data_IF_096104348218
#
_entry.id   IF_096104348218
#
_cell.length_a   1.000
_cell.length_b   1.000
_cell.length_c   1.000
_cell.angle_alpha   90.00
_cell.angle_beta   90.00
_cell.angle_gamma   90.00
#
_symmetry.space_group_name_H-M   'P 1'
#
loop_
_entity.id
_entity.type
_entity.pdbx_description
1 polymer ?
#
# COMPACT_ATOMS: atom_id res chain seq x y z
N UNK A 1 -24.39 -102.87 11.92
CA UNK A 1 -24.32 -103.05 13.71
C UNK A 1 -24.05 -101.38 13.81
N UNK A 2 -24.90 -101.42 15.08
CA UNK A 2 -25.26 -100.12 15.84
C UNK A 2 -25.56 -98.51 15.35
N UNK A 3 -26.80 -98.15 15.61
CA UNK A 3 -27.62 -96.90 15.32
C UNK A 3 -26.73 -96.10 16.95
N UNK A 4 -26.60 -94.82 16.56
CA UNK A 4 -26.73 -93.68 17.28
C UNK A 4 -26.88 -92.23 16.64
N UNK A 5 -28.32 -91.53 16.80
CA UNK A 5 -28.96 -90.23 16.42
C UNK A 5 -27.94 -89.18 17.56
N UNK A 6 -27.87 -87.67 17.43
CA UNK A 6 -29.08 -86.78 16.62
C UNK A 6 -28.32 -85.36 15.82
N UNK A 7 -29.62 -84.80 15.75
CA UNK A 7 -29.73 -82.98 15.94
C UNK A 7 -29.51 -81.87 15.41
N UNK A 8 -30.64 -81.37 14.60
CA UNK A 8 -31.07 -80.02 14.37
C UNK A 8 -29.48 -78.73 13.90
N UNK A 9 -30.07 -77.95 13.05
CA UNK A 9 -30.61 -76.07 13.29
C UNK A 9 -31.19 -76.00 12.13
N UNK A 10 -32.16 -75.65 11.87
CA UNK A 10 -33.21 -75.04 10.36
C UNK A 10 -33.29 -72.97 11.14
N UNK A 11 -32.74 -72.90 9.73
CA UNK A 11 -32.57 -70.95 9.82
C UNK A 11 -34.17 -70.81 8.64
N UNK A 12 -34.76 -69.74 9.06
CA UNK A 12 -35.98 -69.63 8.36
C UNK A 12 -35.70 -68.19 7.62
N UNK A 13 -36.09 -68.10 6.12
CA UNK A 13 -36.20 -66.85 5.35
C UNK A 13 -37.55 -66.96 5.09
N UNK A 14 -38.57 -65.69 5.37
CA UNK A 14 -39.77 -65.74 4.70
C UNK A 14 -39.73 -64.12 4.50
N UNK A 15 -39.97 -64.08 2.96
CA UNK A 15 -41.25 -62.60 2.40
C UNK A 15 -41.28 -61.50 2.84
N UNK A 16 -41.21 -60.42 2.38
CA UNK A 16 -42.21 -59.16 2.03
C UNK A 16 -41.74 -58.68 0.83
N UNK A 17 -42.97 -58.07 -0.16
CA UNK A 17 -42.94 -57.26 -1.14
C UNK A 17 -43.52 -55.90 -1.30
N UNK A 18 -42.96 -55.11 -2.37
CA UNK A 18 -43.77 -53.90 -2.72
C UNK A 18 -44.31 -52.89 -1.74
N UNK A 19 -43.81 -51.62 -1.98
CA UNK A 19 -44.56 -50.68 -2.43
C UNK A 19 -43.53 -49.17 -2.41
N UNK A 20 -43.27 -48.71 -3.29
CA UNK A 20 -42.90 -47.72 -4.07
C UNK A 20 -43.48 -45.83 -3.73
N UNK A 21 -42.67 -45.14 -2.77
CA UNK A 21 -43.67 -43.83 -2.43
C UNK A 21 -42.95 -42.57 -3.33
N UNK A 22 -44.01 -42.20 -4.15
CA UNK A 22 -43.69 -40.64 -4.43
C UNK A 22 -43.31 -40.28 -3.48
N UNK A 23 -42.22 -38.99 -3.71
CA UNK A 23 -41.38 -37.99 -2.93
C UNK A 23 -41.47 -36.89 -4.36
N UNK A 24 -42.22 -35.94 -4.62
CA UNK A 24 -42.23 -34.97 -5.38
C UNK A 24 -40.81 -33.90 -4.93
N UNK A 25 -39.52 -34.53 -5.44
CA UNK A 25 -38.86 -33.23 -5.49
C UNK A 25 -39.07 -32.03 -6.39
N UNK A 26 -39.84 -30.81 -5.60
CA UNK A 26 -39.89 -28.99 -5.67
C UNK A 26 -38.62 -29.35 -5.83
N UNK A 27 -37.59 -29.19 -7.62
CA UNK A 27 -36.87 -28.14 -7.92
C UNK A 27 -37.23 -26.58 -7.64
N UNK A 28 -36.77 -25.60 -6.55
CA UNK A 28 -36.60 -24.74 -6.53
C UNK A 28 -36.08 -24.24 -7.69
N UNK A 29 -36.73 -24.25 -9.01
CA UNK A 29 -35.21 -23.44 -10.11
C UNK A 29 -35.72 -21.96 -9.74
N UNK A 30 -34.35 -21.88 -8.96
CA UNK A 30 -33.78 -20.48 -8.69
C UNK A 30 -33.62 -19.74 -10.33
N UNK A 31 -34.65 -18.75 -11.13
CA UNK A 31 -34.34 -17.89 -11.81
C UNK A 31 -33.55 -17.52 -11.60
N UNK A 32 -32.30 -17.86 -12.54
CA UNK A 32 -31.24 -17.11 -13.00
C UNK A 32 -32.07 -16.50 -13.93
N UNK A 33 -31.95 -15.01 -13.54
CA UNK A 33 -32.38 -13.73 -14.41
C UNK A 33 -31.31 -12.86 -15.15
N UNK A 34 -30.68 -14.45 -16.10
CA UNK A 34 -29.75 -14.14 -17.23
C UNK A 34 -30.69 -13.13 -18.08
N UNK A 35 -30.21 -11.69 -17.95
CA UNK A 35 -30.43 -10.57 -19.04
C UNK A 35 -30.25 -11.52 -20.22
N UNK A 36 -31.36 -11.29 -21.47
CA UNK A 36 -31.38 -12.14 -22.60
C UNK A 36 -31.10 -11.16 -23.36
N UNK A 37 -29.65 -11.55 -23.91
CA UNK A 37 -28.40 -10.95 -24.74
C UNK A 37 -27.19 -10.42 -24.22
N UNK A 38 -27.17 -10.63 -22.71
CA UNK A 38 -26.26 -9.92 -22.19
C UNK A 38 -25.36 -10.68 -21.24
N UNK A 39 -23.88 -10.56 -21.17
CA UNK A 39 -23.38 -11.49 -20.55
C UNK A 39 -21.90 -10.32 -20.02
N UNK A 40 -20.91 -11.23 -19.50
CA UNK A 40 -19.96 -9.91 -18.76
C UNK A 40 -18.28 -10.02 -19.63
N UNK A 41 -17.33 -9.24 -18.80
CA UNK A 41 -16.11 -9.51 -18.75
C UNK A 41 -15.20 -9.38 -17.80
N UNK A 42 -14.48 -10.18 -17.47
CA UNK A 42 -13.41 -10.15 -16.21
C UNK A 42 -12.32 -10.34 -16.82
N UNK A 43 -11.08 -9.46 -16.64
CA UNK A 43 -9.94 -9.27 -17.27
C UNK A 43 -8.81 -8.45 -16.14
N UNK A 44 -8.02 -8.94 -16.70
CA UNK A 44 -6.45 -8.60 -15.80
C UNK A 44 -5.91 -7.38 -17.17
N UNK A 45 -5.47 -6.24 -16.63
CA UNK A 45 -4.35 -5.31 -17.63
C UNK A 45 -2.92 -5.26 -16.84
N UNK A 46 -1.76 -5.79 -17.66
CA UNK A 46 -0.53 -5.63 -17.21
C UNK A 46 0.35 -5.29 -18.27
N UNK A 47 1.42 -4.71 -17.70
CA UNK A 47 2.61 -4.40 -18.72
C UNK A 47 2.97 -5.27 -19.58
N UNK A 48 3.94 -5.31 -20.32
CA UNK A 48 5.30 -6.12 -21.13
C UNK A 48 5.75 -6.93 -20.37
N UNK A 49 6.02 -6.17 -18.77
CA UNK A 49 6.86 -6.89 -18.01
C UNK A 49 5.81 -7.48 -16.90
N UNK A 50 5.09 -8.08 -17.30
CA UNK A 50 3.99 -8.56 -16.66
C UNK A 50 3.34 -7.86 -15.21
N UNK A 51 3.87 -6.54 -14.92
CA UNK A 51 3.26 -5.54 -13.94
C UNK A 51 2.10 -5.30 -13.80
N UNK A 52 1.12 -5.76 -12.74
CA UNK A 52 -0.24 -5.33 -13.18
C UNK A 52 -0.41 -3.79 -13.06
N UNK A 53 -0.94 -2.86 -13.99
CA UNK A 53 -1.43 -1.36 -14.25
C UNK A 53 -3.03 -1.15 -13.77
N UNK A 54 -3.33 -0.53 -12.61
CA UNK A 54 -3.63 0.32 -12.12
C UNK A 54 -4.12 1.62 -12.86
N UNK A 55 -6.01 1.84 -12.54
CA UNK A 55 -6.23 2.83 -13.29
C UNK A 55 -6.26 3.28 -14.54
N UNK A 56 -6.28 1.93 -15.35
CA UNK A 56 -6.14 1.60 -16.80
C UNK A 56 -7.94 1.88 -17.37
N UNK A 57 -8.42 2.65 -17.92
CA UNK A 57 -9.76 2.89 -18.53
C UNK A 57 -10.05 1.91 -19.70
N UNK A 58 -10.78 1.27 -19.33
CA UNK A 58 -11.40 0.15 -20.48
C UNK A 58 -13.06 0.36 -20.78
N UNK A 59 -13.22 0.11 -21.84
CA UNK A 59 -14.25 0.36 -22.73
C UNK A 59 -14.33 -0.28 -24.26
N UNK A 60 -16.14 -0.56 -24.60
CA UNK A 60 -16.34 -1.58 -25.34
C UNK A 60 -16.79 -0.39 -26.65
N UNK A 61 -15.69 -0.82 -27.71
CA UNK A 61 -16.21 -0.12 -28.96
C UNK A 61 -17.74 -0.24 -29.72
N UNK A 62 -18.66 1.00 -29.74
CA UNK A 62 -19.85 1.18 -30.20
C UNK A 62 -20.94 1.23 -28.65
N UNK A 63 -20.49 1.06 -27.65
CA UNK A 63 -21.30 1.07 -26.26
C UNK A 63 -20.90 2.15 -25.08
N UNK A 64 -21.97 2.59 -24.56
CA UNK A 64 -21.24 3.75 -23.43
C UNK A 64 -20.79 2.58 -21.90
N UNK A 65 -20.39 1.72 -22.11
CA UNK A 65 -19.73 0.77 -21.36
C UNK A 65 -18.34 1.31 -21.24
N UNK A 66 -18.25 1.41 -19.55
CA UNK A 66 -16.41 1.59 -19.26
C UNK A 66 -16.44 1.02 -17.92
N UNK A 67 -15.14 0.75 -17.87
CA UNK A 67 -14.73 0.18 -16.55
C UNK A 67 -13.62 0.83 -16.24
N UNK A 68 -12.60 0.56 -14.85
CA UNK A 68 -11.02 0.89 -14.61
C UNK A 68 -10.67 -0.35 -14.52
N UNK A 69 -9.18 -0.34 -14.24
CA UNK A 69 -8.45 -1.84 -13.00
C UNK A 69 -8.35 -0.97 -12.19
N UNK A 70 -8.48 -1.88 -10.81
CA UNK A 70 -8.04 -1.80 -9.93
C UNK A 70 -6.35 -2.16 -9.34
N UNK A 71 -5.89 -2.02 -8.13
CA UNK A 71 -4.39 -2.44 -7.91
C UNK A 71 -3.55 -3.43 -7.89
N UNK A 72 -4.69 -4.50 -8.46
CA UNK A 72 -4.33 -5.63 -8.87
C UNK A 72 -4.62 -5.91 -10.29
N UNK A 73 -4.67 -4.62 -11.01
CA UNK A 73 -5.11 -4.62 -12.58
C UNK A 73 -6.36 -5.44 -13.00
N UNK A 74 -7.18 -5.48 -12.29
CA UNK A 74 -8.29 -6.60 -12.15
C UNK A 74 -9.22 -5.28 -12.95
N UNK A 75 -10.43 -5.58 -13.88
CA UNK A 75 -11.59 -4.84 -14.24
C UNK A 75 -12.60 -5.83 -14.49
N UNK A 76 -13.80 -5.52 -14.50
CA UNK A 76 -15.11 -6.35 -15.14
C UNK A 76 -15.84 -5.38 -15.46
N UNK A 77 -16.44 -5.96 -16.54
CA UNK A 77 -17.58 -4.90 -17.14
C UNK A 77 -18.53 -6.35 -16.80
N UNK A 78 -19.83 -5.34 -16.72
CA UNK A 78 -21.11 -6.21 -16.28
C UNK A 78 -22.18 -5.54 -17.39
N UNK A 79 -22.79 -6.69 -17.51
CA UNK A 79 -24.32 -6.94 -18.89
C UNK A 79 -23.65 -6.10 -20.25
N UNK A 80 -22.57 -6.47 -20.52
CA UNK A 80 -22.25 -6.58 -21.85
C UNK A 80 -22.87 -7.48 -22.92
N UNK A 81 -23.37 -6.58 -24.04
CA UNK A 81 -23.86 -7.55 -25.20
C UNK A 81 -23.34 -8.56 -25.23
N UNK A 82 -23.86 -9.74 -25.84
CA UNK A 82 -23.56 -10.63 -26.51
C UNK A 82 -23.06 -10.87 -27.80
N UNK A 83 -22.23 -11.58 -28.13
CA UNK A 83 -20.90 -11.13 -29.28
C UNK A 83 -19.97 -10.86 -29.11
N UNK A 84 -19.35 -10.23 -30.91
CA UNK A 84 -18.12 -10.13 -30.68
C UNK A 84 -17.84 -8.62 -30.20
N UNK A 85 -16.95 -8.24 -29.28
CA UNK A 85 -16.87 -6.98 -28.84
C UNK A 85 -15.63 -6.68 -28.81
N UNK A 86 -15.49 -5.71 -29.13
CA UNK A 86 -13.63 -4.87 -29.49
C UNK A 86 -13.43 -4.21 -27.69
N UNK A 87 -12.93 -4.46 -27.34
CA UNK A 87 -12.40 -3.73 -25.94
C UNK A 87 -11.35 -2.80 -26.32
N UNK A 88 -11.69 -1.69 -25.79
CA UNK A 88 -10.51 -0.45 -26.35
C UNK A 88 -9.56 -0.37 -24.40
N UNK A 89 -8.55 -0.48 -24.19
CA UNK A 89 -7.82 0.08 -22.82
C UNK A 89 -6.71 1.14 -23.55
N UNK A 90 -6.94 1.96 -22.48
CA UNK A 90 -6.43 3.14 -22.25
C UNK A 90 -6.17 3.68 -21.16
N UNK A 91 -4.49 3.61 -20.80
CA UNK A 91 -4.11 4.57 -19.73
C UNK A 91 -2.84 5.22 -20.24
N UNK A 92 -2.52 6.44 -19.43
CA UNK A 92 -1.46 7.61 -19.52
C UNK A 92 -0.46 7.20 -19.58
N UNK A 93 0.78 7.26 -20.29
CA UNK A 93 1.84 6.62 -20.24
C UNK A 93 2.21 5.21 -21.01
N UNK A 94 1.08 4.33 -21.37
CA UNK A 94 1.36 3.71 -22.13
C UNK A 94 0.35 3.36 -23.50
N UNK A 95 0.99 3.18 -24.77
CA UNK A 95 0.01 2.55 -25.85
C UNK A 95 -1.00 2.00 -25.88
N UNK A 96 -2.45 2.69 -26.55
CA UNK A 96 -3.40 2.49 -26.08
C UNK A 96 -3.61 0.80 -27.19
N UNK A 97 -4.26 0.12 -27.04
CA UNK A 97 -4.57 -1.52 -27.39
C UNK A 97 -5.57 -1.95 -27.26
N UNK A 98 -6.17 -2.40 -28.26
CA UNK A 98 -7.57 -3.42 -28.35
C UNK A 98 -7.59 -5.14 -28.14
N UNK A 99 -8.44 -5.57 -27.45
CA UNK A 99 -8.49 -7.04 -27.48
C UNK A 99 -10.33 -7.67 -28.24
N UNK A 100 -10.07 -8.15 -28.84
CA UNK A 100 -11.47 -8.88 -29.33
C UNK A 100 -11.54 -10.12 -28.40
N UNK A 101 -13.22 -10.31 -27.97
CA UNK A 101 -13.26 -10.84 -26.82
C UNK A 101 -14.59 -11.24 -27.40
N UNK A 102 -15.09 -12.46 -27.86
CA UNK A 102 -16.41 -13.23 -27.57
C UNK A 102 -17.60 -13.41 -26.44
N UNK A 103 -18.78 -12.10 -26.28
CA UNK A 103 -19.04 -13.14 -25.03
C UNK A 103 -20.01 -13.65 -25.50
N UNK A 104 -20.90 -14.48 -24.66
CA UNK A 104 -21.82 -15.56 -24.79
C UNK A 104 -22.75 -14.88 -23.68
N UNK A 105 -23.93 -15.28 -24.20
CA UNK A 105 -25.63 -14.37 -22.73
C UNK A 105 -25.36 -15.20 -21.45
N UNK A 106 -25.34 -14.58 -20.72
CA UNK A 106 -25.23 -15.31 -19.14
C UNK A 106 -24.19 -15.69 -18.62
N UNK A 107 -23.20 -15.34 -19.38
CA UNK A 107 -21.38 -15.98 -19.42
C UNK A 107 -20.20 -15.11 -19.29
N UNK A 108 -19.39 -15.29 -18.05
CA UNK A 108 -18.20 -13.96 -17.84
C UNK A 108 -17.14 -14.43 -18.58
N UNK A 109 -16.79 -14.02 -19.58
CA UNK A 109 -15.45 -14.74 -20.30
C UNK A 109 -14.49 -13.64 -19.72
N UNK A 110 -13.16 -14.62 -20.25
CA UNK A 110 -12.13 -13.77 -19.63
C UNK A 110 -11.07 -12.97 -20.34
N UNK A 111 -10.27 -12.14 -19.95
CA UNK A 111 -9.48 -11.03 -21.16
C UNK A 111 -8.40 -10.94 -20.08
N UNK A 112 -7.45 -11.12 -21.15
CA UNK A 112 -6.10 -10.45 -20.69
C UNK A 112 -5.84 -9.62 -21.91
N UNK A 113 -4.81 -8.36 -20.99
CA UNK A 113 -4.34 -7.26 -22.10
C UNK A 113 -3.49 -7.01 -21.62
N UNK A 114 -2.24 -6.48 -22.62
CA UNK A 114 -0.78 -6.32 -22.12
C UNK A 114 -0.79 -5.13 -22.61
N UNK A 115 -0.40 -3.72 -21.84
CA UNK A 115 -0.28 -3.03 -22.89
C UNK A 115 1.40 -2.45 -22.55
N UNK A 116 1.56 -2.08 -23.80
CA UNK A 116 3.14 -1.38 -24.01
C UNK A 116 3.36 0.09 -23.45
N UNK A 117 4.87 0.45 -22.49
CA UNK A 117 4.91 1.93 -22.34
C UNK A 117 5.23 2.60 -23.18
N UNK A 118 4.78 3.89 -23.24
CA UNK A 118 4.51 4.87 -24.43
C UNK A 118 6.55 5.67 -24.15
N UNK A 119 7.03 5.34 -23.22
CA UNK A 119 8.16 6.06 -22.25
C UNK A 119 9.30 5.42 -23.17
N UNK A 120 9.88 7.02 -23.47
CA UNK A 120 11.40 7.04 -23.76
C UNK A 120 11.67 7.10 -22.03
N UNK A 121 11.91 6.00 -21.11
CA UNK A 121 12.59 6.52 -19.43
C UNK A 121 13.28 7.60 -19.47
N UNK A 122 13.12 8.50 -18.86
CA UNK A 122 13.68 9.60 -18.19
C UNK A 122 15.11 8.88 -17.45
N UNK A 123 16.57 9.37 -17.42
CA UNK A 123 17.29 8.25 -17.48
C UNK A 123 17.08 7.68 -15.70
N UNK A 124 16.93 6.85 -15.17
CA UNK A 124 16.25 6.74 -13.82
C UNK A 124 16.72 7.07 -12.52
N UNK A 125 15.91 7.47 -11.48
CA UNK A 125 16.72 8.07 -10.29
C UNK A 125 17.10 7.19 -9.37
N UNK A 126 18.47 7.03 -9.54
CA UNK A 126 18.88 5.90 -8.61
C UNK A 126 18.81 6.07 -7.16
N UNK A 127 18.29 5.45 -6.27
CA UNK A 127 18.67 5.60 -4.85
C UNK A 127 19.25 4.31 -4.07
N UNK A 128 20.42 5.17 -3.94
CA UNK A 128 21.31 4.29 -3.25
C UNK A 128 21.08 4.14 -1.57
N UNK A 129 20.37 3.29 -0.80
CA UNK A 129 21.05 2.65 0.06
C UNK A 129 22.11 3.79 0.61
N UNK A 130 21.94 5.10 1.10
CA UNK A 130 23.31 5.34 2.07
C UNK A 130 22.85 5.17 3.55
N UNK A 131 23.72 4.73 3.87
CA UNK A 131 24.15 4.34 5.61
C UNK A 131 24.40 5.73 6.00
N UNK A 132 23.12 6.72 5.60
CA UNK A 132 23.87 8.09 6.28
C UNK A 132 22.22 8.19 6.91
N UNK A 133 22.20 7.65 8.03
CA UNK A 133 20.98 7.53 9.06
C UNK A 133 21.06 9.24 9.17
N UNK A 134 20.45 10.12 8.09
CA UNK A 134 20.63 11.25 8.75
C UNK A 134 18.71 11.66 8.96
N UNK A 135 18.60 12.07 10.39
CA UNK A 135 17.40 12.51 10.80
C UNK A 135 17.24 12.02 12.41
N UNK A 136 16.05 12.43 13.07
CA UNK A 136 16.10 12.34 14.12
C UNK A 136 15.84 10.13 14.42
N UNK A 137 14.93 9.81 13.09
CA UNK A 137 15.25 8.45 12.95
C UNK A 137 16.38 7.97 12.91
N UNK A 138 17.33 7.97 12.28
CA UNK A 138 18.84 7.54 12.67
C UNK A 138 19.40 6.78 13.75
N UNK A 139 18.71 7.31 14.93
CA UNK A 139 19.11 6.83 15.94
C UNK A 139 18.34 5.51 16.64
N UNK A 140 17.33 5.85 16.15
CA UNK A 140 16.58 4.95 16.65
C UNK A 140 16.14 3.98 15.82
N UNK A 141 17.03 3.41 14.61
CA UNK A 141 17.05 2.31 14.01
C UNK A 141 18.44 1.78 14.63
N UNK A 142 19.85 2.38 14.57
CA UNK A 142 20.93 2.37 15.02
C UNK A 142 20.72 1.36 16.69
N UNK A 143 19.94 2.43 17.50
CA UNK A 143 19.30 1.47 18.98
C UNK A 143 18.81 0.18 18.71
N UNK A 144 17.75 0.68 17.56
CA UNK A 144 17.29 -1.50 17.65
C UNK A 144 18.16 -2.49 16.43
N UNK A 145 19.02 -1.71 15.77
CA UNK A 145 19.73 -3.08 15.42
C UNK A 145 21.01 -3.23 16.68
N UNK A 146 20.92 -2.68 17.86
CA UNK A 146 21.93 -2.71 18.77
C UNK A 146 21.28 -3.80 19.50
N UNK A 147 19.82 -3.54 19.71
CA UNK A 147 19.49 -3.64 20.76
C UNK A 147 18.99 -3.29 22.01
N UNK A 148 18.90 -3.86 23.27
CA UNK A 148 18.50 -3.28 24.84
C UNK A 148 17.26 -2.64 25.19
N UNK A 149 16.34 -2.81 23.98
CA UNK A 149 15.08 -1.78 24.12
C UNK A 149 14.32 -3.22 23.59
N UNK A 150 12.59 -2.78 23.59
CA UNK A 150 11.45 -3.16 22.92
C UNK A 150 11.24 -1.59 22.00
N UNK A 151 11.12 -2.56 20.46
CA UNK A 151 11.28 -1.21 19.50
C UNK A 151 9.69 -1.59 18.63
N UNK A 152 9.17 -1.17 18.39
CA UNK A 152 7.57 -1.16 17.56
C UNK A 152 7.61 -0.30 16.27
N UNK A 153 8.13 -0.91 15.21
CA UNK A 153 7.75 0.11 14.31
C UNK A 153 6.38 0.74 13.77
N UNK A 154 6.29 1.31 12.77
CA UNK A 154 5.04 1.81 11.88
C UNK A 154 4.57 0.89 11.55
N UNK A 155 5.00 -0.20 10.43
CA UNK A 155 4.39 -1.07 9.75
C UNK A 155 3.79 -2.34 11.42
N UNK A 156 4.55 -2.10 12.33
CA UNK A 156 3.76 -3.69 13.29
C UNK A 156 2.72 -2.55 14.04
N UNK A 157 2.83 -1.43 13.98
CA UNK A 157 1.47 -0.11 14.25
C UNK A 157 0.39 -0.67 13.06
N UNK A 158 0.56 -0.93 12.08
CA UNK A 158 -0.68 -0.76 11.39
C UNK A 158 -0.84 -2.07 11.04
N UNK A 159 0.00 -3.03 10.72
CA UNK A 159 -0.29 -4.28 10.74
C UNK A 159 -1.06 -5.11 12.22
N UNK A 160 -0.79 -4.56 13.42
CA UNK A 160 -1.64 -5.00 14.28
C UNK A 160 -3.01 -4.25 14.55
N UNK A 161 -3.12 -2.92 13.70
CA UNK A 161 -4.30 -2.11 13.75
C UNK A 161 -4.77 -1.48 15.38
N UNK A 162 -4.15 -1.30 16.37
CA UNK A 162 -4.52 -0.46 17.23
C UNK A 162 -5.52 0.28 17.84
N UNK A 163 -6.55 0.14 18.36
CA UNK A 163 -7.80 0.80 18.91
C UNK A 163 -6.94 2.59 19.52
N UNK A 164 -6.33 1.79 21.06
CA UNK A 164 -5.39 2.87 21.98
C UNK A 164 -3.97 2.49 21.62
N UNK A 165 -2.84 3.44 22.18
CA UNK A 165 -1.65 3.34 22.54
C UNK A 165 -1.28 2.36 23.13
N UNK A 166 -2.08 2.26 24.58
CA UNK A 166 -2.22 1.26 25.66
C UNK A 166 -1.83 -0.28 25.11
N UNK A 167 -2.36 -0.06 23.83
CA UNK A 167 -3.11 -1.43 23.55
C UNK A 167 -1.72 -2.17 22.78
N UNK A 168 -0.31 -1.48 22.09
CA UNK A 168 0.47 -1.37 21.83
C UNK A 168 1.05 -2.22 23.24
N UNK A 169 1.34 -1.69 24.32
CA UNK A 169 1.86 -2.08 25.49
C UNK A 169 1.87 -3.15 26.28
N UNK A 170 0.32 -4.16 25.57
CA UNK A 170 -0.01 -5.43 26.64
C UNK A 170 1.13 -6.29 26.07
N UNK A 171 1.60 -6.15 25.08
CA UNK A 171 2.54 -7.45 24.17
C UNK A 171 3.89 -7.00 24.68
N UNK A 172 4.36 -5.73 25.05
CA UNK A 172 6.01 -5.23 25.47
C UNK A 172 5.99 -6.48 26.84
N UNK A 173 6.85 -7.55 27.17
CA UNK A 173 7.70 -7.91 27.77
C UNK A 173 7.82 -6.98 29.14
N UNK A 174 7.16 -7.34 30.58
CA UNK A 174 7.56 -6.70 31.53
C UNK A 174 6.53 -5.10 31.64
N UNK A 175 5.96 -5.05 30.65
CA UNK A 175 5.16 -3.62 30.83
C UNK A 175 3.91 -4.15 31.38
N UNK A 176 2.94 -3.36 32.01
CA UNK A 176 1.36 -3.64 32.48
C UNK A 176 0.43 -2.48 32.28
N UNK A 177 -0.27 -2.81 31.71
CA UNK A 177 -1.26 -1.38 31.61
C UNK A 177 -2.34 -1.49 32.56
N UNK A 178 -1.90 -0.45 33.31
CA UNK A 178 -3.58 -0.24 34.59
C UNK A 178 -4.66 0.59 34.34
N UNK A 179 -5.71 0.72 34.41
CA UNK A 179 -7.02 1.41 34.34
C UNK A 179 -6.77 1.62 35.49
N UNK A 180 -6.99 3.24 35.66
CA UNK A 180 -7.54 4.12 36.90
C UNK A 180 -8.40 5.40 36.41
N UNK A 181 -9.56 4.56 36.54
CA UNK A 181 -10.94 5.78 36.21
C UNK A 181 -10.97 5.73 34.60
N UNK A 182 -10.42 6.93 34.14
CA UNK A 182 -10.98 7.28 33.00
C UNK A 182 -9.17 7.21 31.98
N UNK A 183 -8.26 7.12 33.15
CA UNK A 183 -7.10 6.57 32.29
C UNK A 183 -6.34 5.97 31.84
N UNK A 184 -5.61 5.28 31.60
CA UNK A 184 -4.73 4.10 31.31
C UNK A 184 -3.21 4.45 31.66
N UNK A 185 -2.56 3.79 32.15
CA UNK A 185 -0.98 4.27 32.91
C UNK A 185 -0.25 2.77 32.48
N UNK A 186 0.80 2.68 32.04
CA UNK A 186 2.19 1.70 31.50
C UNK A 186 2.99 1.76 32.79
N UNK A 187 3.23 0.59 33.29
CA UNK A 187 3.79 0.23 34.41
C UNK A 187 4.81 -0.71 33.83
N UNK A 188 6.35 -0.04 34.43
CA UNK A 188 7.67 -1.31 33.97
C UNK A 188 8.01 -2.18 35.17
N UNK A 189 8.38 -3.72 35.44
CA UNK A 189 8.88 -4.54 36.18
C UNK A 189 8.25 -4.09 37.64
N UNK A 190 7.01 -3.69 37.81
CA UNK A 190 5.89 -3.63 38.75
C UNK A 190 6.23 -2.83 39.68
N UNK A 191 7.31 -1.77 38.84
CA UNK A 191 7.34 -0.10 40.01
C UNK A 191 5.99 0.42 39.69
N UNK A 192 5.75 1.01 40.79
CA UNK A 192 4.57 1.87 40.90
C UNK A 192 4.94 3.16 40.24
N UNK A 193 5.75 4.31 39.78
CA UNK A 193 6.09 5.02 38.94
C UNK A 193 5.91 4.94 37.62
N UNK A 194 5.53 5.94 37.07
CA UNK A 194 5.29 5.88 35.28
C UNK A 194 6.98 6.23 34.50
N UNK A 195 7.01 5.50 33.64
CA UNK A 195 8.04 5.49 32.93
C UNK A 195 8.03 7.04 32.41
N UNK A 196 9.89 7.66 31.52
CA UNK A 196 9.79 8.96 31.50
C UNK A 196 9.45 8.64 29.46
N UNK A 197 8.66 9.56 29.35
CA UNK A 197 7.87 9.92 27.87
C UNK A 197 8.73 10.90 27.09
N UNK A 198 9.48 11.21 25.59
CA UNK A 198 10.46 11.41 25.13
C UNK A 198 9.30 11.52 23.96
N UNK A 199 9.21 12.66 23.07
CA UNK A 199 8.51 12.89 21.95
C UNK A 199 9.67 13.41 21.19
N UNK A 200 9.85 13.05 19.97
CA UNK A 200 10.90 13.24 19.11
C UNK A 200 12.51 13.87 19.74
N UNK A 201 12.59 13.05 20.77
CA UNK A 201 13.81 13.63 21.24
C UNK A 201 13.94 14.88 22.68
N UNK A 202 12.59 14.72 22.67
CA UNK A 202 12.32 16.20 23.41
C UNK A 202 11.86 15.18 24.83
N UNK A 203 11.72 15.63 25.97
CA UNK A 203 10.93 14.84 27.10
C UNK A 203 10.04 15.53 26.97
N UNK A 204 8.74 14.93 27.60
CA UNK A 204 7.49 15.26 27.78
C UNK A 204 7.70 15.60 29.06
N UNK A 205 7.77 17.12 29.52
CA UNK A 205 7.69 17.51 30.61
C UNK A 205 6.45 17.49 31.43
N UNK A 206 5.68 16.34 32.27
CA UNK A 206 4.06 16.93 32.94
C UNK A 206 4.21 15.23 33.26
N UNK A 207 4.55 15.35 34.42
CA UNK A 207 4.26 13.99 35.78
C UNK A 207 3.86 12.56 34.51
N UNK A 208 2.62 12.20 34.99
CA UNK A 208 2.50 10.78 33.87
C UNK A 208 1.53 11.13 32.74
N UNK A 209 2.75 11.23 31.75
CA UNK A 209 2.09 11.22 30.10
C UNK A 209 0.95 10.18 29.56
N UNK A 210 -0.05 10.28 29.54
CA UNK A 210 -1.58 9.96 28.78
C UNK A 210 -0.96 9.58 27.51
N UNK A 211 -0.54 7.91 27.50
CA UNK A 211 -0.48 7.50 25.73
C UNK A 211 -1.67 7.46 25.24
N UNK A 212 -2.86 7.37 25.76
CA UNK A 212 -4.00 7.34 24.75
C UNK A 212 -4.64 8.42 24.13
N UNK A 213 -3.81 9.70 24.75
CA UNK A 213 -3.95 11.10 24.08
C UNK A 213 -3.31 11.41 22.98
N UNK A 214 -2.99 10.11 21.86
CA UNK A 214 -2.05 10.24 20.58
C UNK A 214 -2.09 8.85 20.29
N UNK A 215 -2.51 9.36 18.89
CA UNK A 215 -2.99 8.09 17.97
C UNK A 215 -2.05 7.43 17.58
N UNK A 216 -1.77 6.08 17.77
CA UNK A 216 -0.41 5.25 17.59
C UNK A 216 -0.18 5.40 15.97
N UNK A 217 -0.97 5.99 14.88
CA UNK A 217 -0.51 5.44 13.68
C UNK A 217 0.02 6.82 12.99
N UNK A 218 0.15 8.02 14.08
CA UNK A 218 0.84 9.08 13.94
C UNK A 218 2.11 8.86 14.77
N UNK A 219 2.95 8.11 14.22
CA UNK A 219 3.95 7.42 14.98
C UNK A 219 4.86 6.78 13.89
N UNK A 220 6.30 6.95 13.56
CA UNK A 220 7.12 5.88 13.05
C UNK A 220 7.77 4.89 13.47
N UNK A 221 7.88 5.27 15.02
CA UNK A 221 8.65 4.28 15.72
C UNK A 221 8.16 4.63 17.29
N UNK A 222 8.49 3.90 17.96
CA UNK A 222 8.25 3.50 19.43
C UNK A 222 9.24 2.67 20.25
N UNK A 223 10.27 3.40 20.63
CA UNK A 223 11.34 2.54 21.55
C UNK A 223 10.97 2.69 23.26
N UNK A 224 11.20 1.52 23.57
CA UNK A 224 10.48 1.32 25.55
C UNK A 224 11.62 0.30 25.95
N UNK A 225 12.22 1.32 26.41
CA UNK A 225 13.46 0.60 27.75
C UNK A 225 12.79 0.35 29.20
N UNK A 226 12.51 -0.80 29.75
CA UNK A 226 11.77 -1.03 30.98
C UNK A 226 12.72 -1.29 32.55
N UNK A 227 13.54 0.18 32.14
CA UNK A 227 14.54 0.62 33.86
C UNK A 227 15.77 1.00 33.49
N UNK A 228 15.88 1.83 33.58
CA UNK A 228 17.57 2.30 33.57
C UNK A 228 19.01 1.77 32.90
N UNK A 229 19.40 0.67 33.21
CA UNK A 229 20.37 -0.17 32.53
C UNK A 229 19.94 0.22 30.94
N UNK A 230 18.94 -0.33 30.60
CA UNK A 230 18.93 -0.34 28.94
C UNK A 230 18.71 1.22 28.09
N UNK A 231 18.46 2.52 29.04
CA UNK A 231 18.70 3.41 28.08
C UNK A 231 19.45 4.17 27.79
N UNK A 232 19.83 4.45 26.15
CA UNK A 232 21.06 5.36 25.99
C UNK A 232 20.82 6.31 26.85
N UNK A 233 22.08 7.04 26.80
CA UNK A 233 22.67 7.99 27.28
C UNK A 233 22.26 9.65 26.88
N UNK A 234 21.38 9.01 25.98
CA UNK A 234 20.52 10.51 25.41
C UNK A 234 19.52 10.85 25.85
N UNK A 235 18.75 9.52 26.82
CA UNK A 235 17.48 9.75 26.95
C UNK A 235 17.48 9.67 28.51
N UNK A 236 18.84 9.40 28.73
CA UNK A 236 19.15 9.74 30.23
C UNK A 236 17.93 10.41 31.60
N UNK A 237 17.21 10.22 31.82
CA UNK A 237 16.66 12.04 32.67
C UNK A 237 17.49 12.94 33.68
N UNK A 238 17.22 14.09 33.93
CA UNK A 238 18.29 14.57 34.86
C UNK A 238 17.85 14.64 36.00
N UNK A 239 18.59 15.27 37.08
CA UNK A 239 18.37 15.54 38.71
C UNK A 239 16.81 15.55 39.11
N UNK A 240 16.01 15.78 38.56
CA UNK A 240 14.84 15.94 38.22
C UNK A 240 13.44 14.62 37.69
N UNK A 241 14.13 14.10 36.79
CA UNK A 241 13.34 13.49 35.48
C UNK A 241 14.34 11.92 36.14
N UNK A 242 13.54 10.54 36.68
CA UNK A 242 14.27 9.33 36.67
C UNK A 242 13.35 8.55 35.46
N UNK A 243 14.84 8.49 34.52
CA UNK A 243 14.44 6.84 33.76
C UNK A 243 14.46 5.87 34.68
N UNK A 244 14.46 5.38 36.02
CA UNK A 244 14.48 4.56 37.10
C UNK A 244 13.12 3.50 36.22
N UNK A 245 12.09 4.14 36.29
CA UNK A 245 10.87 3.33 36.49
C UNK A 245 10.30 3.18 34.81
N UNK A 246 11.65 3.29 33.90
CA UNK A 246 11.73 3.04 32.40
C UNK A 246 11.33 4.08 31.44
N UNK A 247 11.73 4.23 29.92
CA UNK A 247 11.48 5.44 29.32
C UNK A 247 10.93 5.04 28.10
N UNK A 248 10.41 5.38 27.56
CA UNK A 248 9.42 5.14 26.49
C UNK A 248 9.61 6.75 25.03
N UNK A 249 10.07 6.52 24.17
CA UNK A 249 10.11 7.28 23.09
C UNK A 249 9.70 7.19 22.13
N UNK A 250 8.70 8.17 22.07
CA UNK A 250 7.68 8.62 20.67
C UNK A 250 8.52 9.11 19.38
N UNK A 251 8.57 8.52 18.39
CA UNK A 251 9.19 9.01 17.11
C UNK A 251 8.11 9.22 16.23
N UNK A 252 7.51 10.73 16.40
CA UNK A 252 6.26 10.86 15.44
C UNK A 252 6.75 10.63 13.95
N UNK A 253 5.82 10.93 13.56
CA UNK A 253 5.93 10.79 11.49
C UNK A 253 6.17 12.18 11.38
N UNK A 254 6.91 13.20 11.07
CA UNK A 254 7.13 14.59 10.55
C UNK A 254 6.72 14.31 8.87
N UNK A 255 5.69 15.26 8.50
CA UNK A 255 5.06 15.46 7.33
C UNK A 255 4.81 15.04 6.63
N UNK A 256 4.25 13.15 7.12
CA UNK A 256 2.91 13.26 6.69
C UNK A 256 1.38 13.54 6.85
N UNK A 257 1.12 15.00 5.83
CA UNK A 257 0.14 14.45 5.62
C UNK A 257 -0.91 13.74 5.34
N UNK A 258 -1.46 13.19 5.99
CA UNK A 258 -2.28 11.60 5.65
C UNK A 258 -2.99 12.18 4.22
N UNK A 259 -2.45 11.36 3.51
CA UNK A 259 -3.42 11.56 2.04
C UNK A 259 -4.75 11.87 2.52
N UNK A 260 -4.87 13.60 1.78
CA UNK A 260 -6.16 14.11 2.21
C UNK A 260 -7.51 12.64 1.85
N UNK A 261 -8.19 12.67 2.47
CA UNK A 261 -8.99 11.37 2.43
C UNK A 261 -9.90 12.45 1.27
N UNK A 262 -9.83 11.65 -0.01
CA UNK A 262 -10.60 12.06 -1.34
C UNK A 262 -12.07 12.24 -0.99
N UNK A 263 -12.84 13.32 -1.12
CA UNK A 263 -13.62 13.76 -0.66
C UNK A 263 -14.53 13.01 -1.97
N UNK A 264 -15.77 11.99 -1.70
CA UNK A 264 -16.90 11.27 -2.27
C UNK A 264 -16.98 12.40 -3.64
N UNK A 265 -16.53 11.82 -4.65
CA UNK A 265 -16.62 12.84 -6.21
C UNK A 265 -15.22 13.28 -6.69
N UNK A 266 -14.68 13.71 -5.77
CA UNK A 266 -13.41 14.24 -6.61
C UNK A 266 -12.39 13.44 -7.40
N UNK A 267 -11.47 13.77 -8.49
CA UNK A 267 -11.24 13.09 -9.67
C UNK A 267 -9.99 12.95 -9.00
N UNK A 268 -9.42 11.08 -9.60
CA UNK A 268 -7.98 10.93 -9.10
C UNK A 268 -7.25 12.00 -9.51
N UNK A 269 -6.04 12.00 -9.29
CA UNK A 269 -4.93 12.43 -9.70
C UNK A 269 -4.70 12.12 -10.78
N UNK A 270 -4.69 10.48 -11.23
CA UNK A 270 -4.55 10.30 -12.90
C UNK A 270 -5.78 10.82 -13.84
N UNK A 271 -7.30 11.19 -13.15
CA UNK A 271 -8.07 11.55 -14.05
C UNK A 271 -7.89 13.10 -13.88
N UNK A 272 -7.30 13.58 -13.04
CA UNK A 272 -7.13 15.13 -13.15
C UNK A 272 -6.02 15.14 -13.87
N UNK A 273 -5.00 14.83 -13.88
CA UNK A 273 -3.82 14.74 -15.25
C UNK A 273 -4.55 14.66 -16.86
N UNK A 274 -5.45 13.46 -16.73
CA UNK A 274 -5.96 13.48 -18.10
C UNK A 274 -6.72 14.62 -18.76
N UNK A 275 -7.96 14.99 -17.76
CA UNK A 275 -8.63 16.32 -18.00
C UNK A 275 -7.81 17.52 -18.01
N UNK A 276 -6.49 17.97 -17.75
CA UNK A 276 -5.45 19.63 -17.70
C UNK A 276 -4.85 18.83 -19.27
N UNK A 277 -4.45 17.82 -19.69
CA UNK A 277 -4.36 17.38 -20.92
C UNK A 277 -4.94 17.33 -21.91
N UNK A 278 -6.24 17.03 -22.08
CA UNK A 278 -7.23 17.19 -22.76
C UNK A 278 -7.85 18.68 -23.15
N UNK A 279 -7.58 19.47 -22.08
CA UNK A 279 -7.69 20.73 -22.02
C UNK A 279 -6.92 21.89 -22.72
N UNK A 280 -5.46 21.10 -22.67
CA UNK A 280 -4.08 21.52 -23.17
C UNK A 280 -4.12 22.51 -22.33
N UNK A 281 -4.06 22.52 -20.99
CA UNK A 281 -3.57 23.14 -19.61
C UNK A 281 -2.16 22.42 -19.42
N UNK A 282 -1.77 21.40 -19.72
CA UNK A 282 -0.57 20.68 -19.56
C UNK A 282 -0.71 19.79 -20.58
N UNK A 283 0.93 19.76 -20.94
CA UNK A 283 1.49 18.59 -22.26
C UNK A 283 2.06 17.53 -21.11
N UNK A 284 2.39 16.82 -22.94
CA UNK A 284 2.72 15.35 -22.36
C UNK A 284 4.59 15.14 -23.17
N UNK A 285 5.07 14.60 -22.81
CA UNK A 285 6.65 14.90 -23.29
C UNK A 285 7.35 15.13 -24.89
N UNK A 286 5.65 14.85 -25.91
CA UNK A 286 5.82 14.59 -27.03
C UNK A 286 5.11 15.78 -27.20
N UNK A 287 4.78 16.58 -26.91
CA UNK A 287 4.10 17.85 -27.19
C UNK A 287 4.73 19.07 -26.84
N UNK A 288 5.77 19.11 -26.15
CA UNK A 288 7.06 19.78 -26.09
C UNK A 288 8.36 19.75 -26.68
N UNK A 289 9.25 20.89 -27.04
CA UNK A 289 10.07 21.01 -27.71
C UNK A 289 11.29 20.25 -27.19
N UNK A 290 11.32 20.85 -25.33
CA UNK A 290 12.17 20.65 -24.56
C UNK A 290 11.63 19.75 -23.30
N UNK A 291 12.12 18.78 -22.64
CA UNK A 291 11.02 18.45 -21.61
C UNK A 291 12.06 18.80 -20.29
N UNK A 292 10.60 18.98 -19.59
CA UNK A 292 11.13 19.17 -17.98
C UNK A 292 12.15 17.78 -17.79
N UNK A 293 13.00 18.14 -16.87
CA UNK A 293 14.34 17.56 -16.47
C UNK A 293 14.38 17.87 -14.79
N UNK A 294 14.93 17.04 -14.36
CA UNK A 294 15.55 17.03 -12.82
C UNK A 294 16.81 18.30 -12.73
N UNK A 295 16.51 19.83 -11.82
CA UNK A 295 17.28 19.96 -11.84
C UNK A 295 18.48 19.23 -11.11
N UNK A 296 19.64 19.26 -11.33
CA UNK A 296 20.60 18.30 -11.25
C UNK A 296 21.64 19.34 -9.45
N UNK A 297 21.44 20.34 -9.64
CA UNK A 297 22.48 21.62 -8.65
C UNK A 297 21.40 21.22 -7.15
N UNK A 298 20.75 20.63 -7.70
CA UNK A 298 19.32 20.66 -6.22
C UNK A 298 18.94 19.09 -6.08
N UNK A 299 19.45 18.64 -6.23
CA UNK A 299 19.00 16.86 -6.17
C UNK A 299 18.54 16.61 -4.67
N UNK A 300 16.96 16.39 -4.89
CA UNK A 300 16.57 16.58 -3.61
C UNK A 300 16.21 14.63 -3.59
N UNK A 301 17.01 13.63 -3.47
CA UNK A 301 17.02 12.19 -3.56
C UNK A 301 16.52 11.18 -2.12
N UNK A 302 15.08 10.57 -2.71
CA UNK A 302 14.07 9.87 -1.74
C UNK A 302 15.01 9.15 -0.70
N UNK A 303 14.48 9.35 0.12
CA UNK A 303 14.71 8.84 1.76
C UNK A 303 15.15 6.72 1.65
N UNK A 304 15.44 5.66 1.42
CA UNK A 304 15.71 4.77 1.52
C UNK A 304 14.70 4.13 2.85
N UNK A 305 13.85 3.85 2.99
CA UNK A 305 12.73 3.49 4.04
C UNK A 305 13.55 2.46 5.18
N UNK A 306 14.05 2.32 6.26
CA UNK A 306 14.82 2.00 6.90
C UNK A 306 14.51 0.20 7.13
N UNK A 307 13.61 0.49 7.26
CA UNK A 307 12.74 -1.32 7.19
C UNK A 307 13.11 -2.12 6.46
N UNK A 308 12.65 -1.66 4.73
CA UNK A 308 13.13 -2.27 3.71
C UNK A 308 14.70 -2.26 3.18
N UNK A 309 15.32 -0.87 3.61
CA UNK A 309 16.67 -1.48 3.66
C UNK A 309 17.44 -2.63 4.43
N UNK A 310 16.97 -2.56 5.77
CA UNK A 310 17.36 -3.45 6.62
C UNK A 310 17.12 -5.01 6.37
N UNK A 311 16.16 -5.06 5.56
CA UNK A 311 16.09 -6.18 4.78
C UNK A 311 16.32 -6.49 3.79
N UNK A 312 17.14 -5.68 2.87
CA UNK A 312 17.81 -5.86 1.71
C UNK A 312 16.61 -5.77 0.71
N UNK A 313 15.37 -5.13 1.01
CA UNK A 313 14.09 -5.03 0.08
C UNK A 313 14.60 -4.68 -0.99
N UNK A 314 14.70 -4.54 -2.51
CA UNK A 314 14.78 -3.75 -3.55
C UNK A 314 13.59 -3.19 -4.04
N UNK A 315 13.74 -1.55 -4.54
CA UNK A 315 12.34 -1.44 -5.06
C UNK A 315 12.68 -0.41 -6.32
N UNK A 316 11.26 -0.62 -7.08
CA UNK A 316 10.90 0.47 -8.41
C UNK A 316 9.59 0.90 -8.13
N UNK A 317 9.88 1.86 -8.40
CA UNK A 317 8.76 3.14 -8.33
C UNK A 317 8.19 4.16 -9.72
N UNK A 318 7.62 4.15 -10.36
CA UNK A 318 7.06 5.55 -11.55
C UNK A 318 6.16 6.13 -11.00
N UNK A 319 6.38 7.60 -10.37
CA UNK A 319 5.57 8.12 -10.19
C UNK A 319 5.30 9.23 -11.77
N UNK A 320 3.96 9.70 -11.43
CA UNK A 320 3.82 10.67 -12.52
C UNK A 320 3.04 11.92 -11.72
N UNK A 321 3.43 13.13 -12.20
CA UNK A 321 2.77 13.95 -11.65
C UNK A 321 3.29 15.51 -12.89
N UNK A 322 2.64 16.23 -12.80
CA UNK A 322 2.77 17.45 -13.24
C UNK A 322 3.65 18.58 -12.63
N UNK A 323 4.79 19.41 -13.52
CA UNK A 323 6.07 19.97 -13.53
C UNK A 323 5.56 20.82 -13.95
N UNK A 324 5.34 22.04 -13.45
CA UNK A 324 4.96 23.45 -13.63
C UNK A 324 5.57 24.11 -14.30
N UNK A 325 5.46 25.87 -14.76
CA UNK A 325 6.01 26.79 -15.48
C UNK A 325 7.39 27.12 -14.91
N UNK A 326 7.67 27.09 -13.55
CA UNK A 326 8.40 27.27 -12.89
C UNK A 326 9.16 26.46 -12.49
N UNK A 327 8.81 25.40 -12.43
CA UNK A 327 9.97 24.07 -12.35
C UNK A 327 9.34 23.48 -10.63
N UNK A 328 8.30 23.50 -9.99
CA UNK A 328 7.77 23.22 -9.15
C UNK A 328 6.94 21.95 -9.42
N UNK A 329 6.80 20.98 -8.53
CA UNK A 329 6.13 19.92 -8.79
C UNK A 329 4.90 20.21 -7.85
N UNK A 330 3.46 20.26 -8.87
CA UNK A 330 2.53 19.87 -8.45
C UNK A 330 1.64 18.86 -7.55
N UNK A 331 1.97 18.56 -6.54
CA UNK A 331 1.55 17.26 -5.84
C UNK A 331 0.49 16.59 -5.13
N UNK A 332 -0.74 17.91 -5.63
CA UNK A 332 -1.77 17.05 -5.15
C UNK A 332 -2.49 16.69 -7.24
N UNK A 333 -0.96 16.66 -8.03
CA UNK A 333 -1.20 15.65 -9.20
C UNK A 333 -0.63 14.32 -9.25
N UNK A 334 0.28 14.14 -7.92
CA UNK A 334 1.02 13.21 -7.92
C UNK A 334 0.58 12.00 -7.91
N UNK A 335 0.65 10.91 -9.07
CA UNK A 335 0.71 9.82 -9.18
C UNK A 335 0.95 8.68 -9.01
N UNK A 336 0.48 7.35 -8.22
CA UNK A 336 1.71 6.23 -8.78
C UNK A 336 1.52 4.87 -9.02
N UNK A 337 1.93 5.56 -10.46
CA UNK A 337 1.31 4.39 -12.05
C UNK A 337 1.95 2.63 -11.61
N UNK A 338 2.98 2.93 -11.36
CA UNK A 338 3.29 1.19 -10.50
C UNK A 338 4.54 1.61 -9.50
N UNK A 339 4.30 0.65 -8.01
CA UNK A 339 5.00 0.49 -7.18
C UNK A 339 5.04 -0.71 -6.52
N UNK A 340 6.63 -1.27 -6.24
CA UNK A 340 6.69 -2.16 -5.36
C UNK A 340 6.27 -2.26 -4.14
N UNK A 341 6.52 -1.29 -3.93
CA UNK A 341 6.10 -1.08 -2.03
C UNK A 341 5.48 0.08 -2.29
N UNK A 342 4.37 0.19 -0.97
CA UNK A 342 3.98 1.58 -0.70
C UNK A 342 4.65 2.02 -0.10
N UNK A 343 5.44 2.30 0.85
CA UNK A 343 6.74 3.04 1.58
C UNK A 343 7.95 3.29 0.54
N UNK A 344 7.89 3.07 -0.58
CA UNK A 344 8.63 3.39 -1.48
C UNK A 344 8.28 4.75 -2.32
N UNK A 345 6.89 4.25 -2.71
CA UNK A 345 6.22 5.81 -3.07
C UNK A 345 5.77 7.03 -2.23
N UNK A 346 5.63 7.10 -0.93
CA UNK A 346 5.71 7.59 0.08
C UNK A 346 6.97 8.50 0.36
N UNK A 347 8.46 7.51 0.05
CA UNK A 347 9.70 8.46 0.08
C UNK A 347 9.61 9.18 -1.24
N UNK A 348 9.16 8.88 -2.10
CA UNK A 348 9.56 9.29 -3.58
C UNK A 348 8.54 10.68 -3.69
N UNK A 349 7.11 10.45 -3.02
CA UNK A 349 6.05 11.79 -2.60
C UNK A 349 6.84 12.69 -1.77
N UNK A 350 7.40 12.49 -0.95
CA UNK A 350 8.53 13.09 0.08
C UNK A 350 9.58 14.04 -0.76
N UNK A 351 10.35 13.22 -1.52
CA UNK A 351 11.08 14.06 -2.09
C UNK A 351 10.88 15.13 -3.24
N UNK A 352 9.63 14.81 -3.69
CA UNK A 352 9.80 15.65 -4.42
C UNK A 352 9.00 16.97 -3.89
N UNK A 353 8.41 17.26 -3.04
CA UNK A 353 8.52 18.70 -1.75
C UNK A 353 9.49 19.44 -2.47
N UNK A 354 10.61 19.10 -2.41
CA UNK A 354 11.57 20.31 -2.37
C UNK A 354 12.57 19.91 -3.48
N UNK A 355 12.23 19.16 -4.43
CA UNK A 355 12.83 18.51 -6.06
C UNK A 355 12.41 19.62 -6.81
N UNK A 356 13.48 20.49 -7.41
CA UNK A 356 13.54 21.26 -8.41
C UNK A 356 13.28 20.75 -9.95
N UNK A 357 12.92 20.81 -11.10
CA UNK A 357 13.16 20.79 -12.05
C UNK A 357 12.94 21.90 -13.07
N UNK A 358 13.94 22.06 -14.37
CA UNK A 358 13.91 22.90 -15.38
C UNK A 358 13.20 22.75 -15.93
N UNK A 359 11.88 23.42 -15.99
CA UNK A 359 10.86 23.55 -16.19
C UNK A 359 10.93 22.89 -18.54
N UNK A 360 9.96 22.42 -19.00
CA UNK A 360 9.50 22.43 -20.40
C UNK A 360 9.47 23.18 -21.26
N UNK A 361 9.68 23.54 -22.60
CA UNK A 361 9.96 24.22 -23.39
C UNK A 361 9.11 23.96 -24.43
N UNK A 362 8.20 25.09 -24.61
CA UNK A 362 7.05 24.43 -26.23
C UNK A 362 6.98 26.40 -27.00
N UNK A 363 8.01 25.99 -27.85
CA UNK A 363 7.55 27.21 -29.00
C UNK A 363 8.63 28.36 -27.96
N UNK A 364 9.83 27.58 -27.43
CA UNK A 364 10.52 28.97 -26.76
C UNK A 364 9.98 29.62 -25.61
N UNK A 365 9.05 29.12 -24.85
CA UNK A 365 7.80 29.31 -23.81
C UNK A 365 8.20 28.54 -23.06
N UNK A 366 8.18 28.55 -21.64
CA UNK A 366 7.87 27.69 -20.46
C UNK A 366 6.44 27.12 -20.49
N UNK A 367 6.30 25.29 -20.14
CA UNK A 367 5.13 25.38 -19.97
C UNK A 367 4.81 24.26 -18.60
N UNK A 368 3.56 23.88 -18.59
CA UNK A 368 3.51 22.61 -17.35
C UNK A 368 3.69 21.29 -18.48
N UNK A 369 4.14 20.31 -17.82
CA UNK A 369 4.41 19.05 -18.11
C UNK A 369 3.92 18.15 -17.41
N UNK A 370 3.38 17.15 -17.67
CA UNK A 370 3.04 15.63 -17.36
C UNK A 370 4.22 15.02 -16.97
N UNK A 371 5.04 14.50 -15.69
CA UNK A 371 6.36 14.16 -16.43
C UNK A 371 6.07 12.59 -15.63
N UNK A 372 6.25 11.77 -16.36
CA UNK A 372 7.20 10.35 -15.56
C UNK A 372 8.33 9.61 -15.48
N UNK A 373 8.69 9.73 -13.90
CA UNK A 373 10.12 9.67 -13.01
C UNK A 373 9.93 8.16 -12.70
N UNK A 374 10.52 7.58 -13.32
CA UNK A 374 11.37 6.14 -12.52
C UNK A 374 12.03 6.45 -11.16
N UNK A 375 12.22 5.49 -10.08
CA UNK A 375 13.04 5.41 -8.99
C UNK A 375 13.08 4.22 -9.41
N UNK A 376 14.32 4.03 -8.71
CA UNK A 376 15.21 2.83 -8.54
C UNK A 376 15.84 2.55 -7.49
N UNK A 377 15.32 1.53 -6.06
CA UNK A 377 15.92 1.69 -5.04
C UNK A 377 16.47 0.56 -4.95
N UNK A 378 17.94 0.87 -4.86
CA UNK A 378 19.06 -0.55 -4.31
C UNK A 378 19.02 -0.26 -2.84
N UNK A 379 19.37 -1.30 -2.59
CA UNK A 379 20.04 -1.58 -1.06
C UNK A 379 21.68 -1.87 -0.73
N UNK A 380 21.99 -1.58 -2.18
CA UNK A 380 23.60 -1.84 -1.96
C UNK A 380 24.17 -0.87 -1.17
N UNK A 381 24.92 -0.87 0.01
CA UNK A 381 26.70 -0.24 0.11
C UNK A 381 27.46 0.02 -0.46
N UNK A 382 27.71 -1.17 -1.59
CA UNK A 382 28.62 -0.87 -2.42
C UNK A 382 29.19 0.31 -3.44
N UNK A 383 28.06 1.00 -3.52
CA UNK A 383 28.26 2.19 -4.54
C UNK A 383 29.05 3.12 -4.22
N UNK A 384 30.27 3.38 -3.41
CA UNK A 384 31.08 3.80 -3.45
C UNK A 384 32.59 3.53 -4.06
N UNK A 385 32.46 2.26 -4.79
CA UNK A 385 33.54 2.06 -5.56
C UNK A 385 33.03 2.52 -6.99
N UNK A 386 33.15 3.33 -7.64
CA UNK A 386 34.00 3.48 -9.03
C UNK A 386 33.77 5.15 -9.35
#
# INVERSE_FOLDING_TARGET
>A
MRYHRPIHTVSRRSSVAVAALFTCFTASADAQEGAIGTGGVKGTVRDSSGTPIEGAQVSVAGSPMRGESGAGGEFVLTKANAGQLKIHVRRIGFRPDSVTVNVLAGESVPAEIRLRRLAVELTPVVVLGRKELTGRMAGFYQRMSRGGGTFITHEQVEKRNPMNMTDLFRMVPGARVETRGFNTAVRFRGSRCAPLTWLDGSPLYAGEFDLDAVDPRSFEGIEIYNGAAGVPAEFQGNRNLSSACGTIILWSRQGELRPKKRKKGEPSPAAQIAQLVQQFSVFTADQVDQQARVDSSQLSRPVYPDSLYQNLVPGRVLAEFVVDAQGDVNLDTFNVVTASHPAFADAVRASLRTQQFVPAMRKGITVQQVVQLPFTFVPDSSARRH
#
